data_IF_631235426738
#
_entry.id   IF_631235426738
#
_cell.length_a   1.000
_cell.length_b   1.000
_cell.length_c   1.000
_cell.angle_alpha   90.00
_cell.angle_beta   90.00
_cell.angle_gamma   90.00
#
_symmetry.space_group_name_H-M   'P 1'
#
loop_
_entity.id
_entity.type
_entity.pdbx_description
1 polymer ?
#
# COMPACT_ATOMS: atom_id res chain seq x y z
N UNK A 1 -5.52 -4.21 18.44
CA UNK A 1 -4.20 -3.38 17.88
C UNK A 1 -4.57 -2.83 17.98
N UNK A 2 -3.52 -1.34 18.07
CA UNK A 2 -3.56 -0.02 17.59
C UNK A 2 -2.71 0.07 16.40
N UNK A 3 -3.14 1.08 15.33
CA UNK A 3 -2.76 1.59 13.97
C UNK A 3 -2.33 2.86 14.81
N UNK A 4 -0.87 2.93 14.22
CA UNK A 4 -0.06 4.13 14.48
C UNK A 4 0.41 4.67 12.86
N UNK A 5 -0.20 5.90 12.38
CA UNK A 5 0.43 6.58 11.37
C UNK A 5 1.97 7.33 11.45
N UNK A 6 2.75 6.88 11.27
CA UNK A 6 3.97 7.30 11.28
C UNK A 6 3.86 8.55 9.77
N UNK A 7 3.11 8.35 9.08
CA UNK A 7 2.90 9.43 7.52
C UNK A 7 1.19 9.45 7.76
N UNK A 8 1.13 10.46 7.37
CA UNK A 8 -0.76 10.83 7.09
C UNK A 8 -1.10 9.80 6.18
N UNK A 9 -2.76 9.57 6.59
CA UNK A 9 -3.55 8.66 5.58
C UNK A 9 -4.19 9.54 5.16
N UNK A 10 -4.13 9.59 3.68
CA UNK A 10 -5.04 9.97 3.16
C UNK A 10 -6.70 8.94 2.89
N UNK A 11 -7.92 9.15 2.49
CA UNK A 11 -8.70 8.00 1.78
C UNK A 11 -9.04 8.25 0.46
N UNK A 12 -9.19 9.54 0.18
CA UNK A 12 -9.60 9.72 -1.11
C UNK A 12 -9.18 11.21 -1.43
N UNK A 13 -9.43 12.19 -2.65
CA UNK A 13 -9.54 12.91 -3.17
C UNK A 13 -10.98 14.24 -2.14
N UNK A 14 -11.96 13.28 -1.91
CA UNK A 14 -13.09 13.95 -1.14
C UNK A 14 -12.83 13.83 0.34
N UNK A 15 -12.07 13.69 0.78
CA UNK A 15 -11.79 13.89 2.24
C UNK A 15 -11.97 11.83 2.86
N UNK A 16 -12.25 11.40 4.14
CA UNK A 16 -12.90 10.82 4.73
C UNK A 16 -14.20 10.02 4.67
N UNK A 17 -14.25 9.14 4.50
CA UNK A 17 -16.20 8.85 4.38
C UNK A 17 -16.40 9.12 5.90
N UNK A 18 -17.45 9.43 5.66
CA UNK A 18 -18.47 9.80 6.85
C UNK A 18 -19.73 8.90 7.49
N UNK A 19 -20.18 8.66 8.86
CA UNK A 19 -21.36 7.53 9.03
C UNK A 19 -22.39 8.50 9.24
N UNK A 20 -23.76 8.00 9.53
CA UNK A 20 -24.68 8.53 9.83
C UNK A 20 -24.94 10.00 10.97
N UNK A 21 -23.79 9.94 11.93
CA UNK A 21 -23.61 10.68 12.36
C UNK A 21 -22.57 11.44 12.19
N UNK A 22 -21.97 11.97 11.12
CA UNK A 22 -20.95 12.35 10.64
C UNK A 22 -19.75 12.16 11.01
N UNK A 23 -19.11 11.07 11.71
CA UNK A 23 -18.10 10.70 12.34
C UNK A 23 -17.24 10.32 11.30
N UNK A 24 -15.74 10.54 10.80
CA UNK A 24 -14.85 10.12 10.03
C UNK A 24 -14.71 8.76 10.47
N UNK A 25 -14.28 7.71 9.09
CA UNK A 25 -13.59 6.43 9.52
C UNK A 25 -12.93 5.90 8.53
N UNK A 26 -11.88 4.58 8.85
CA UNK A 26 -11.38 4.05 7.73
C UNK A 26 -11.92 3.37 7.26
N UNK A 27 -12.49 2.48 6.18
CA UNK A 27 -13.50 1.31 5.96
C UNK A 27 -12.57 0.36 5.78
N UNK A 28 -13.12 -0.98 6.25
CA UNK A 28 -11.93 -2.32 6.23
C UNK A 28 -11.55 -2.65 5.23
N UNK A 29 -12.29 -2.01 4.08
CA UNK A 29 -11.40 -2.43 2.57
C UNK A 29 -10.51 -1.59 2.52
N UNK A 30 -9.78 -0.33 3.06
CA UNK A 30 -8.42 -0.15 3.03
C UNK A 30 -7.19 -0.66 3.56
N UNK A 31 -8.22 -1.60 4.70
CA UNK A 31 -6.97 -2.64 5.21
C UNK A 31 -6.70 -3.57 4.63
N UNK A 32 -8.04 -4.38 4.02
CA UNK A 32 -7.99 -5.55 3.24
C UNK A 32 -7.03 -5.15 2.14
N UNK A 33 -7.16 -4.26 1.71
CA UNK A 33 -6.01 -3.94 0.79
C UNK A 33 -4.84 -3.85 0.23
N UNK A 34 -4.18 -3.49 1.70
CA UNK A 34 -3.07 -3.08 2.24
C UNK A 34 -2.63 -4.57 2.31
N UNK A 35 -3.30 -5.39 3.37
CA UNK A 35 -2.81 -6.83 3.79
C UNK A 35 -3.08 -7.74 1.77
N UNK A 36 -4.08 -7.85 1.49
CA UNK A 36 -3.77 -8.28 0.21
C UNK A 36 -2.14 -8.23 -0.81
N UNK A 37 -2.25 -6.43 -1.22
CA UNK A 37 -1.29 -6.53 -1.51
C UNK A 37 0.19 -6.90 -1.03
N UNK A 38 0.04 -7.07 0.45
CA UNK A 38 1.36 -7.89 0.80
C UNK A 38 1.70 -9.11 1.15
N UNK A 39 0.12 -10.01 1.11
CA UNK A 39 0.12 -11.41 0.92
C UNK A 39 0.82 -11.66 -0.94
N UNK A 40 0.40 -11.08 -1.51
CA UNK A 40 0.65 -11.15 -2.98
C UNK A 40 1.76 -11.17 -3.36
N UNK A 41 2.50 -9.97 -2.54
CA UNK A 41 3.45 -10.13 -3.10
C UNK A 41 5.04 -11.17 -2.17
N UNK A 42 4.83 -11.46 -1.16
CA UNK A 42 5.09 -12.29 -0.53
C UNK A 42 5.13 -13.61 -0.95
N UNK A 43 4.02 -14.07 -1.43
CA UNK A 43 4.14 -15.61 -1.83
C UNK A 43 4.71 -15.49 -3.44
N UNK A 44 4.00 -14.67 -4.22
CA UNK A 44 5.10 -15.01 -5.98
C UNK A 44 6.37 -14.46 -5.30
N UNK A 45 6.66 -14.36 -4.63
CA UNK A 45 8.27 -13.86 -4.47
C UNK A 45 8.62 -15.06 -3.46
N UNK A 46 8.19 -15.70 -2.91
CA UNK A 46 8.60 -16.86 -2.30
C UNK A 46 8.28 -18.75 -2.97
N UNK A 47 6.87 -18.57 -3.56
CA UNK A 47 6.66 -19.91 -4.39
C UNK A 47 6.93 -19.50 -5.85
N UNK A 48 8.04 -20.59 -6.36
CA UNK A 48 7.94 -20.65 -8.30
C UNK A 48 7.55 -20.76 -8.70
N UNK A 49 6.27 -21.45 -8.07
CA UNK A 49 5.29 -22.41 -8.77
C UNK A 49 4.14 -21.90 -9.16
N UNK A 50 3.55 -20.44 -7.91
CA UNK A 50 2.56 -19.75 -7.84
C UNK A 50 3.46 -17.99 -8.95
N UNK A 51 4.78 -18.11 -8.81
CA UNK A 51 5.27 -17.03 -9.54
C UNK A 51 4.81 -17.37 -10.85
N UNK A 52 5.49 -18.37 -11.32
CA UNK A 52 5.45 -19.18 -12.58
C UNK A 52 3.77 -18.70 -12.94
N UNK A 53 3.01 -19.38 -12.45
CA UNK A 53 1.39 -19.38 -13.04
C UNK A 53 0.87 -18.07 -13.02
N UNK A 54 1.29 -16.86 -11.73
CA UNK A 54 1.28 -15.75 -12.57
C UNK A 54 1.72 -14.94 -13.40
N UNK A 55 2.77 -15.17 -13.66
CA UNK A 55 3.89 -14.64 -14.99
C UNK A 55 3.10 -14.93 -16.42
N UNK A 56 2.68 -16.23 -16.17
CA UNK A 56 1.93 -16.79 -16.99
C UNK A 56 0.30 -15.97 -17.83
N UNK A 57 -0.16 -15.74 -16.71
CA UNK A 57 -1.10 -15.14 -16.68
C UNK A 57 -1.33 -13.87 -17.34
N UNK A 58 -0.41 -13.16 -16.42
CA UNK A 58 0.21 -11.51 -17.38
C UNK A 58 0.71 -11.71 -18.66
N UNK A 59 1.14 -12.62 -18.83
CA UNK A 59 1.91 -12.41 -20.11
C UNK A 59 0.40 -13.34 -21.17
N UNK A 60 -0.84 -13.54 -20.79
CA UNK A 60 -1.54 -13.79 -21.68
C UNK A 60 -2.69 -12.52 -22.57
N UNK A 61 -2.78 -12.55 -23.63
CA UNK A 61 -3.53 -11.68 -24.94
C UNK A 61 -4.86 -11.77 -24.15
N UNK A 62 -5.82 -10.35 -23.92
CA UNK A 62 -6.98 -10.43 -23.96
C UNK A 62 -7.10 -9.94 -22.95
N UNK A 63 -6.18 -9.77 -21.60
CA UNK A 63 -6.37 -9.32 -20.17
C UNK A 63 -7.27 -7.97 -20.52
N UNK A 64 -8.09 -7.96 -19.54
CA UNK A 64 -8.85 -6.56 -19.32
C UNK A 64 -7.97 -6.20 -17.89
N UNK A 65 -7.70 -5.17 -17.83
CA UNK A 65 -7.35 -4.01 -16.71
C UNK A 65 -8.18 -4.29 -15.77
N UNK A 66 -9.24 -3.92 -15.34
CA UNK A 66 -9.95 -4.53 -14.26
C UNK A 66 -10.04 -5.52 -13.28
N UNK A 67 -9.76 -6.50 -14.09
CA UNK A 67 -9.82 -8.59 -14.38
C UNK A 67 -8.41 -8.64 -13.48
N UNK A 68 -7.26 -7.74 -13.77
CA UNK A 68 -5.93 -8.19 -13.69
C UNK A 68 -6.01 -8.69 -12.20
N UNK A 69 -5.73 -7.59 -11.07
CA UNK A 69 -5.92 -7.13 -9.96
C UNK A 69 -6.57 -8.37 -8.81
N UNK A 70 -7.76 -8.75 -9.37
CA UNK A 70 -9.03 -9.66 -8.81
C UNK A 70 -8.06 -11.02 -9.33
N UNK A 71 -8.00 -10.95 -10.50
CA UNK A 71 -7.29 -13.12 -10.47
C UNK A 71 -5.67 -13.08 -10.30
N UNK A 72 -5.02 -11.98 -10.07
CA UNK A 72 -3.76 -12.49 -9.36
C UNK A 72 -4.00 -12.49 -7.92
N UNK A 73 -4.87 -11.73 -7.25
CA UNK A 73 -5.76 -11.86 -6.04
C UNK A 73 -6.13 -13.81 -5.81
N UNK A 74 -6.56 -13.45 -6.41
CA UNK A 74 -7.25 -15.37 -6.51
C UNK A 74 -6.29 -16.23 -6.60
N UNK A 75 -5.36 -15.90 -8.04
CA UNK A 75 -4.68 -17.52 -8.10
C UNK A 75 -3.41 -17.51 -6.29
N UNK A 76 -3.05 -16.39 -6.05
CA UNK A 76 -2.46 -16.52 -4.58
C UNK A 76 -3.23 -16.95 -3.23
N UNK A 77 -4.36 -16.65 -3.69
CA UNK A 77 -5.62 -16.89 -1.96
C UNK A 77 -6.12 -18.36 -2.36
N UNK A 78 -6.11 -18.88 -3.55
CA UNK A 78 -6.55 -19.60 -3.57
C UNK A 78 -5.50 -21.18 -2.96
N UNK A 79 -3.99 -21.05 -3.10
CA UNK A 79 -3.13 -21.94 -2.79
C UNK A 79 -2.86 -21.09 -1.42
N UNK A 80 -3.03 -19.95 -0.93
CA UNK A 80 -2.81 -19.73 0.59
C UNK A 80 -3.89 -18.54 1.27
N UNK A 81 -4.96 -19.42 1.28
CA UNK A 81 -5.64 -18.79 1.97
C UNK A 81 -5.77 -18.05 3.60
N UNK A 82 -4.70 -17.03 3.52
CA UNK A 82 -3.94 -16.92 4.65
C UNK A 82 -5.22 -15.40 5.51
N UNK A 83 -5.66 -15.23 4.36
CA UNK A 83 -6.37 -13.71 4.65
C UNK A 83 -8.15 -14.45 5.08
N UNK A 84 -7.76 -16.09 4.66
CA UNK A 84 -9.09 -16.73 5.64
C UNK A 84 -9.46 -16.56 7.16
N UNK A 85 -10.40 -15.98 7.64
CA UNK A 85 -10.80 -15.23 8.83
C UNK A 85 -9.52 -14.30 9.56
N UNK A 86 -9.44 -13.49 8.52
CA UNK A 86 -9.27 -12.00 9.29
C UNK A 86 -9.93 -11.39 9.36
N UNK A 87 -10.51 -11.24 10.76
CA UNK A 87 -11.19 -10.11 11.12
C UNK A 87 -10.68 -8.52 11.44
N UNK A 88 -11.42 -8.07 10.86
CA UNK A 88 -11.02 -6.32 10.64
C UNK A 88 -12.32 -5.96 10.78
N UNK A 89 -12.79 -5.15 11.54
CA UNK A 89 -14.19 -3.77 11.78
C UNK A 89 -14.43 -2.90 10.35
N UNK A 90 -15.76 -3.51 10.56
CA UNK A 90 -16.16 -2.03 9.09
C UNK A 90 -16.01 -1.00 9.25
N UNK A 91 -15.56 -0.35 10.14
CA UNK A 91 -15.49 1.23 10.37
C UNK A 91 -14.55 1.28 11.66
N UNK A 92 -13.55 1.75 10.93
CA UNK A 92 -12.16 2.64 12.25
C UNK A 92 -12.66 3.92 12.54
N UNK A 93 -13.18 4.04 13.21
CA UNK A 93 -13.07 5.76 13.47
C UNK A 93 -12.05 6.56 13.78
N UNK A 94 -12.14 8.00 13.24
CA UNK A 94 -10.54 8.85 13.57
C UNK A 94 -11.30 9.83 14.39
N UNK A 95 -10.11 10.23 15.32
CA UNK A 95 -10.54 11.49 15.78
C UNK A 95 -10.97 12.52 14.61
N UNK A 96 -11.92 13.42 15.08
CA UNK A 96 -11.75 14.80 14.26
C UNK A 96 -10.62 16.05 14.53
N UNK A 97 -10.18 15.76 15.92
CA UNK A 97 -9.34 16.71 16.48
C UNK A 97 -7.65 16.38 15.59
N UNK A 98 -7.58 15.07 14.96
CA UNK A 98 -6.05 14.83 14.36
C UNK A 98 -6.45 14.57 12.38
N UNK A 99 -7.47 15.22 11.96
CA UNK A 99 -7.74 15.58 10.86
C UNK A 99 -7.27 16.65 10.74
N UNK A 100 -7.06 17.19 9.60
CA UNK A 100 -6.94 18.62 8.90
C UNK A 100 -6.84 18.87 7.20
N UNK A 101 -7.11 19.58 6.64
CA UNK A 101 -7.36 19.95 5.13
C UNK A 101 -5.92 20.13 4.90
N UNK A 102 -5.35 19.72 4.13
CA UNK A 102 -3.94 20.26 3.41
C UNK A 102 -4.16 19.95 2.14
N UNK A 103 -3.30 20.33 1.47
CA UNK A 103 -2.46 20.26 -0.41
C UNK A 103 -1.88 19.74 -0.41
N UNK A 104 -1.94 18.54 -1.29
CA UNK A 104 -0.93 16.96 -1.57
C UNK A 104 -0.68 17.59 -2.66
N UNK A 105 0.18 16.49 -3.11
CA UNK A 105 0.90 16.88 -4.21
C UNK A 105 1.31 15.38 -5.18
N UNK A 106 0.95 14.90 -6.03
CA UNK A 106 1.09 13.96 -6.75
C UNK A 106 2.51 13.96 -7.32
N UNK A 107 3.40 13.57 -7.04
CA UNK A 107 5.03 13.09 -7.06
C UNK A 107 5.39 12.37 -8.28
N UNK A 108 6.37 12.32 -9.51
CA UNK A 108 6.60 11.92 -10.15
C UNK A 108 7.87 11.41 -9.46
N UNK A 109 7.87 10.03 -9.04
CA UNK A 109 10.12 9.44 -8.51
C UNK A 109 10.79 9.66 -9.43
N UNK A 110 10.07 9.14 -10.65
CA UNK A 110 11.05 9.50 -12.01
C UNK A 110 11.72 10.34 -12.65
N UNK A 111 10.84 11.57 -12.60
CA UNK A 111 11.12 12.78 -12.98
C UNK A 111 11.50 13.71 -12.27
N UNK A 112 11.21 13.25 -10.79
CA UNK A 112 11.38 14.21 -10.09
C UNK A 112 11.16 15.28 -9.80
N UNK A 113 9.75 15.48 -10.31
CA UNK A 113 8.35 17.11 -10.33
C UNK A 113 7.11 16.37 -9.81
N UNK A 114 6.42 17.66 -9.22
CA UNK A 114 5.21 17.47 -8.80
C UNK A 114 4.31 17.66 -10.96
N UNK A 115 3.85 16.55 -10.96
CA UNK A 115 2.62 16.39 -11.62
C UNK A 115 1.23 17.44 -11.97
N UNK A 116 0.97 17.29 -10.72
CA UNK A 116 -0.57 17.94 -9.77
C UNK A 116 -0.22 17.88 -8.41
N UNK A 117 -1.50 18.62 -7.79
CA UNK A 117 -1.64 19.02 -6.26
C UNK A 117 -3.41 18.69 -6.40
N UNK A 118 -3.83 18.47 -4.63
CA UNK A 118 -5.12 18.77 -4.96
C UNK A 118 -5.18 18.80 -2.93
N UNK A 119 -6.32 19.44 -2.77
CA UNK A 119 -6.26 20.17 -1.44
C UNK A 119 -7.48 18.62 -0.80
N UNK A 120 -6.84 17.99 0.35
CA UNK A 120 -7.90 17.09 0.85
C UNK A 120 -7.78 17.18 2.52
N UNK A 121 -8.67 16.26 2.73
CA UNK A 121 -8.56 15.45 4.53
C UNK A 121 -7.26 14.49 4.75
N UNK A 122 -6.54 14.58 5.65
CA UNK A 122 -5.35 14.18 5.73
C UNK A 122 -5.62 13.24 7.52
N UNK A 123 -5.05 12.18 8.22
CA UNK A 123 -5.40 11.86 9.69
C UNK A 123 -4.11 11.33 9.73
N UNK A 124 -3.34 11.87 10.65
CA UNK A 124 -2.01 11.76 11.57
C UNK A 124 -2.28 11.30 13.13
N UNK A 125 -2.53 10.14 13.56
CA UNK A 125 -2.37 9.69 14.96
C UNK A 125 -2.02 8.55 15.05
N UNK A 126 -2.46 7.99 16.33
CA UNK A 126 -3.56 6.87 16.63
C UNK A 126 -4.67 6.16 16.65
N UNK A 127 -5.17 5.07 16.44
CA UNK A 127 -6.40 4.94 16.66
C UNK A 127 -6.28 3.13 16.89
N UNK A 128 -7.34 2.50 17.94
CA UNK A 128 -7.56 1.30 18.67
C UNK A 128 -8.19 0.73 17.45
N UNK A 129 -7.71 -0.74 16.98
CA UNK A 129 -8.44 -1.51 15.74
C UNK A 129 -8.43 -2.67 16.84
N UNK A 130 -9.66 -3.17 15.89
CA UNK A 130 -9.69 -4.84 16.72
C UNK A 130 -9.84 -5.72 14.82
N UNK A 131 -8.15 -6.34 14.85
CA UNK A 131 -8.10 -6.57 14.41
C UNK A 131 -7.57 -8.25 14.36
N UNK A 132 -7.93 -9.22 14.17
CA UNK A 132 -7.78 -10.38 14.67
C UNK A 132 -7.47 -11.54 13.28
N UNK A 133 -6.39 -12.14 13.38
CA UNK A 133 -6.34 -13.57 12.69
C UNK A 133 -5.60 -14.26 13.27
N UNK A 134 -5.56 -15.79 13.01
CA UNK A 134 -5.01 -16.86 13.26
C UNK A 134 -3.95 -16.94 11.96
N UNK A 135 -3.64 -16.15 11.80
CA UNK A 135 -2.41 -16.15 10.73
C UNK A 135 -0.91 -14.84 11.38
N UNK A 136 -1.63 -14.19 12.03
CA UNK A 136 -1.22 -12.79 12.32
C UNK A 136 0.60 -12.70 12.14
N UNK A 137 1.05 -14.09 12.21
CA UNK A 137 3.29 -14.17 11.68
C UNK A 137 2.96 -14.52 10.67
N UNK A 138 2.65 -14.73 9.78
CA UNK A 138 2.28 -15.07 8.13
C UNK A 138 2.07 -13.27 7.70
N UNK A 139 1.22 -13.20 8.14
CA UNK A 139 1.00 -11.70 7.41
C UNK A 139 1.81 -10.78 8.22
N UNK A 140 2.67 -10.75 9.46
CA UNK A 140 3.68 -9.77 9.82
C UNK A 140 5.15 -9.98 8.50
N UNK A 141 5.21 -11.42 8.09
CA UNK A 141 6.36 -11.67 7.30
C UNK A 141 5.97 -10.73 6.00
N UNK A 142 4.52 -11.15 5.63
CA UNK A 142 4.65 -10.62 4.55
C UNK A 142 4.50 -8.94 4.73
N UNK A 143 3.76 -8.29 5.25
CA UNK A 143 3.81 -7.05 5.31
C UNK A 143 5.39 -6.08 5.25
N UNK A 144 6.10 -6.89 6.29
CA UNK A 144 7.53 -6.51 6.22
C UNK A 144 8.26 -6.85 4.91
N UNK A 145 8.09 -8.07 4.03
CA UNK A 145 8.30 -8.04 3.21
C UNK A 145 7.68 -7.08 2.00
N UNK A 146 6.71 -6.85 2.05
CA UNK A 146 5.93 -5.68 0.83
C UNK A 146 6.74 -4.63 1.25
N UNK A 147 6.09 -3.97 2.27
CA UNK A 147 6.61 -2.51 3.00
C UNK A 147 8.11 -2.12 2.46
N UNK A 148 9.25 -3.20 3.06
CA UNK A 148 10.60 -2.50 2.85
C UNK A 148 11.03 -2.71 0.93
N UNK A 149 10.13 -4.29 0.25
CA UNK A 149 10.30 -3.78 -1.08
C UNK A 149 9.49 -2.57 -1.72
N UNK A 150 8.21 -2.10 -1.07
CA UNK A 150 8.12 -0.99 -1.94
C UNK A 150 8.92 0.62 -1.61
N UNK A 151 9.26 0.43 -0.51
CA UNK A 151 9.98 1.54 0.56
C UNK A 151 11.36 1.66 -0.62
N UNK A 152 12.29 0.50 -0.85
CA UNK A 152 13.42 0.44 -1.84
C UNK A 152 12.76 0.80 -3.08
N UNK A 153 11.77 0.43 -3.37
CA UNK A 153 11.16 0.70 -5.16
C UNK A 153 11.39 1.98 -5.11
N UNK A 154 10.71 2.57 -4.13
CA UNK A 154 10.26 3.99 -4.48
C UNK A 154 11.90 5.09 -3.93
N UNK A 155 12.26 4.60 -3.45
CA UNK A 155 13.95 5.30 -2.85
C UNK A 155 14.95 5.16 -4.57
N UNK A 156 14.62 4.29 -5.07
CA UNK A 156 15.78 3.65 -6.47
C UNK A 156 14.90 4.00 -7.42
N UNK A 157 13.78 4.25 -7.62
CA UNK A 157 13.49 5.60 -8.51
C UNK A 157 13.75 7.46 -8.22
N UNK A 158 13.97 7.55 -7.28
CA UNK A 158 14.77 8.67 -6.56
C UNK A 158 15.85 9.34 -6.95
N UNK A 159 16.41 8.16 -6.99
CA UNK A 159 18.13 8.36 -7.24
C UNK A 159 19.24 9.39 -6.43
N UNK A 160 19.14 10.17 -6.66
CA UNK A 160 19.89 11.54 -6.01
C UNK A 160 18.84 12.47 -5.49
N UNK A 161 17.62 12.70 -5.83
CA UNK A 161 16.69 13.25 -4.85
C UNK A 161 16.91 13.21 -3.36
N UNK A 162 16.94 14.26 -2.65
CA UNK A 162 16.84 14.32 -1.12
C UNK A 162 15.83 13.44 -0.94
N UNK A 163 14.84 13.31 -1.55
CA UNK A 163 13.84 12.25 -0.30
C UNK A 163 13.81 10.91 -0.42
N UNK A 164 15.13 10.43 -1.40
CA UNK A 164 15.47 9.41 -0.82
C UNK A 164 16.37 9.22 0.08
N UNK A 165 17.42 10.04 0.37
CA UNK A 165 17.79 10.01 2.11
C UNK A 165 17.06 10.38 3.14
N UNK A 166 16.56 11.43 3.05
CA UNK A 166 15.66 12.03 4.02
C UNK A 166 14.47 11.74 4.82
N UNK A 167 14.02 11.10 4.10
CA UNK A 167 12.51 10.31 4.29
C UNK A 167 12.64 8.42 3.74
N UNK A 168 13.19 8.18 2.69
CA UNK A 168 13.05 6.54 2.47
C UNK A 168 14.26 6.11 3.15
N UNK A 169 15.54 6.33 3.20
CA UNK A 169 16.15 5.51 4.50
C UNK A 169 16.19 5.44 5.93
N UNK A 170 15.44 6.49 6.14
CA UNK A 170 14.79 7.28 7.60
C UNK A 170 13.95 5.36 7.91
N UNK A 171 13.10 5.90 6.85
CA UNK A 171 11.84 4.73 6.75
C UNK A 171 12.28 3.13 6.93
N UNK A 172 13.14 3.00 6.14
CA UNK A 172 13.49 1.84 5.70
C UNK A 172 14.57 1.53 6.89
N UNK A 173 15.01 2.22 7.67
CA UNK A 173 15.64 1.94 9.05
C UNK A 173 14.56 1.49 10.21
N UNK A 174 13.40 2.39 10.19
CA UNK A 174 12.43 2.42 11.28
C UNK A 174 11.26 1.02 10.90
N UNK A 175 11.09 0.62 9.62
CA UNK A 175 10.36 -0.54 8.83
C UNK A 175 11.13 -1.62 9.90
N UNK A 176 12.02 -1.75 10.22
CA UNK A 176 13.12 -3.07 11.00
C UNK A 176 11.92 -2.96 12.15
N UNK A 177 11.99 -2.18 13.12
CA UNK A 177 11.13 -2.11 14.47
C UNK A 177 9.87 -2.21 14.21
N UNK A 178 9.03 -1.82 13.06
CA UNK A 178 7.82 -1.71 13.14
C UNK A 178 7.09 -3.26 13.50
N UNK A 179 6.32 -3.64 14.19
CA UNK A 179 5.34 -4.95 13.77
C UNK A 179 4.56 -5.05 13.01
N UNK A 180 3.66 -4.97 12.27
CA UNK A 180 3.00 -4.95 10.75
C UNK A 180 3.19 -3.65 10.44
N UNK A 181 4.12 -3.47 9.46
CA UNK A 181 4.23 -2.29 8.54
C UNK A 181 3.35 -2.58 7.10
N UNK A 182 2.54 -1.31 7.18
CA UNK A 182 1.07 -1.24 6.25
C UNK A 182 1.31 0.24 5.56
N UNK A 183 0.82 0.21 4.13
CA UNK A 183 0.65 0.93 3.74
C UNK A 183 -1.03 1.47 3.17
N UNK A 184 -1.36 2.66 4.14
CA UNK A 184 -2.95 2.66 3.80
C UNK A 184 -3.59 3.65 3.29
N UNK A 185 -4.69 3.51 2.71
CA UNK A 185 -5.46 4.76 1.76
C UNK A 185 -4.79 4.97 0.79
N UNK A 186 -5.17 6.58 0.20
CA UNK A 186 -4.98 6.96 -1.12
C UNK A 186 -3.39 7.06 -0.99
N UNK A 187 -2.25 6.55 -1.33
CA UNK A 187 -0.63 7.09 -1.64
C UNK A 187 -0.05 6.77 -2.90
N UNK A 188 -0.99 6.45 -4.59
CA UNK A 188 -0.51 6.27 -5.25
C UNK A 188 -1.84 6.67 -5.94
N UNK A 189 -1.83 7.44 -7.07
CA UNK A 189 -3.02 7.50 -8.30
C UNK A 189 -2.78 6.15 -9.22
N UNK A 190 -1.85 5.45 -9.51
CA UNK A 190 -1.49 3.95 -10.27
C UNK A 190 -2.52 3.07 -10.25
N UNK A 191 -3.39 2.56 -10.87
CA UNK A 191 -4.27 2.09 -10.75
C UNK A 191 -4.10 0.56 -10.22
N UNK A 192 -2.93 -0.20 -10.19
CA UNK A 192 -2.35 -1.54 -9.45
C UNK A 192 -1.81 -1.08 -8.41
N UNK A 193 -1.75 0.20 -7.44
CA UNK A 193 -1.27 0.66 -6.77
C UNK A 193 0.30 -0.27 -6.49
N UNK A 194 0.07 -1.18 -5.47
CA UNK A 194 1.24 -2.00 -5.27
C UNK A 194 1.05 -3.38 -5.82
N UNK A 195 -0.20 -4.04 -6.28
CA UNK A 195 -0.99 -5.46 -6.29
C UNK A 195 0.34 -6.08 -7.39
N UNK A 196 0.93 -5.19 -8.03
CA UNK A 196 1.83 -5.88 -9.28
C UNK A 196 3.41 -5.56 -8.67
N UNK A 197 3.34 -5.19 -7.64
CA UNK A 197 4.96 -4.48 -7.14
C UNK A 197 5.91 -6.12 -7.60
N UNK A 198 5.85 -7.09 -7.11
CA UNK A 198 7.02 -8.37 -7.43
C UNK A 198 7.44 -8.14 -8.85
N UNK A 199 6.38 -8.10 -9.78
CA UNK A 199 6.48 -8.11 -11.39
C UNK A 199 6.96 -6.97 -12.20
N UNK A 200 6.80 -5.74 -11.57
CA UNK A 200 7.87 -4.64 -11.70
C UNK A 200 9.43 -4.83 -12.48
N UNK A 201 10.08 -5.88 -11.47
CA UNK A 201 11.42 -5.98 -11.99
C UNK A 201 11.90 -6.86 -13.58
N UNK A 202 10.73 -7.37 -13.28
CA UNK A 202 10.44 -8.57 -14.67
C UNK A 202 10.51 -8.47 -16.29
N UNK A 203 11.39 -7.67 -17.01
CA UNK A 203 11.03 -6.91 -17.66
C UNK A 203 9.50 -7.03 -18.78
N UNK A 204 9.99 -8.75 -19.18
CA UNK A 204 9.34 -9.05 -19.96
C UNK A 204 8.05 -9.28 -19.92
N UNK A 205 7.36 -9.18 -18.39
CA UNK A 205 6.36 -8.88 -17.89
C UNK A 205 6.04 -7.81 -18.05
N UNK A 206 6.43 -6.74 -17.86
CA UNK A 206 6.47 -5.37 -17.70
C UNK A 206 6.35 -4.68 -19.29
N UNK A 207 7.14 -5.17 -20.19
CA UNK A 207 7.20 -4.69 -21.16
C UNK A 207 5.70 -5.67 -22.06
N UNK A 208 5.31 -6.51 -21.91
CA UNK A 208 3.62 -7.22 -22.31
C UNK A 208 2.82 -6.25 -21.95
N UNK A 209 2.60 -6.37 -21.12
CA UNK A 209 1.81 -5.17 -19.99
C UNK A 209 1.75 -3.81 -20.32
N UNK A 210 2.85 -3.31 -21.02
CA UNK A 210 2.57 -2.50 -21.56
C UNK A 210 2.48 -2.08 -22.61
N UNK A 211 2.48 -2.94 -23.51
CA UNK A 211 2.57 -3.54 -25.10
C UNK A 211 0.71 -3.46 -25.17
N UNK A 212 0.19 -4.62 -24.66
CA UNK A 212 -1.38 -5.14 -24.40
C UNK A 212 -2.27 -3.89 -23.97
N UNK A 213 -1.49 -3.37 -22.60
CA UNK A 213 -3.04 -2.09 -22.12
C UNK A 213 -2.48 -1.10 -22.04
N UNK A 214 -1.47 -0.93 -22.73
CA UNK A 214 -0.60 0.73 -22.78
C UNK A 214 -0.39 1.66 -21.71
N UNK A 215 -0.05 0.79 -20.29
CA UNK A 215 0.51 1.02 -18.72
C UNK A 215 1.99 0.59 -18.28
N UNK A 216 2.60 1.28 -17.39
CA UNK A 216 3.21 0.88 -16.29
C UNK A 216 2.89 0.48 -15.41
N UNK A 217 3.24 -0.62 -14.66
CA UNK A 217 3.06 -0.77 -14.07
C UNK A 217 3.36 -0.67 -12.39
N UNK A 218 4.78 -0.06 -12.79
CA UNK A 218 5.38 0.33 -11.76
C UNK A 218 4.77 1.96 -10.85
N UNK A 219 4.71 1.69 -9.26
CA UNK A 219 3.89 2.84 -8.99
C UNK A 219 4.88 4.20 -8.91
N UNK A 220 5.48 4.90 -10.11
CA UNK A 220 5.66 6.09 -11.03
C UNK A 220 4.99 7.17 -9.79
N UNK A 221 4.23 7.25 -9.57
CA UNK A 221 3.09 8.49 -8.87
C UNK A 221 3.12 8.14 -7.42
N UNK A 222 3.52 9.35 -6.72
CA UNK A 222 2.76 8.90 -5.34
C UNK A 222 2.74 10.30 -4.73
N UNK A 223 1.53 10.38 -3.68
CA UNK A 223 0.91 11.32 -3.11
C UNK A 223 2.04 11.68 -1.70
N UNK A 224 2.65 12.93 -2.31
CA UNK A 224 3.71 13.42 -0.98
C UNK A 224 3.52 14.63 -0.32
N UNK A 225 3.21 14.75 0.62
CA UNK A 225 2.51 15.78 1.59
C UNK A 225 4.13 17.06 1.59
N UNK A 226 4.45 18.26 1.36
CA UNK A 226 5.33 19.18 1.26
C UNK A 226 6.00 19.47 2.66
N UNK A 227 4.57 19.86 3.58
CA UNK A 227 4.90 20.39 4.91
C UNK A 227 5.45 19.10 5.49
N UNK A 228 4.99 18.07 5.71
CA UNK A 228 5.24 16.61 6.36
C UNK A 228 7.06 16.23 5.79
N UNK A 229 6.91 16.77 4.38
CA UNK A 229 8.59 16.33 3.89
C UNK A 229 8.19 14.93 3.69
N UNK A 230 7.17 13.82 3.40
CA UNK A 230 7.10 12.76 3.35
C UNK A 230 5.88 12.26 2.33
N UNK A 231 5.90 11.03 1.82
CA UNK A 231 4.89 10.33 1.47
C UNK A 231 4.10 9.49 2.17
N UNK A 232 2.45 9.54 1.50
CA UNK A 232 1.58 9.28 2.10
C UNK A 232 1.13 8.03 2.72
N UNK A 233 0.31 7.48 3.77
CA UNK A 233 0.18 6.01 4.18
C UNK A 233 0.46 4.69 4.73
N UNK A 234 2.51 5.17 5.11
CA UNK A 234 2.87 4.47 5.87
C UNK A 234 2.46 4.53 7.50
N UNK A 235 1.94 3.38 7.99
CA UNK A 235 1.42 2.99 9.11
C UNK A 235 2.00 1.67 9.67
N UNK A 236 2.02 1.19 10.93
CA UNK A 236 2.10 0.15 11.37
C UNK A 236 0.84 -0.08 12.49
N UNK A 237 0.49 -1.11 12.47
CA UNK A 237 -0.27 -2.05 13.21
C UNK A 237 0.88 -2.57 14.67
N UNK A 238 0.32 -2.02 15.65
CA UNK A 238 0.76 -2.64 16.92
C UNK A 238 0.04 -3.85 17.66
N UNK A 239 0.94 -4.04 17.78
CA UNK A 239 -0.27 -5.64 19.14
C UNK A 239 -0.43 -4.76 20.43
N UNK A 240 -1.54 -4.87 21.32
CA UNK A 240 -1.46 -4.22 22.65
C UNK A 240 -0.47 -5.10 23.49
N UNK A 241 0.71 -4.93 23.75
CA UNK A 241 1.58 -5.47 24.83
C UNK A 241 0.75 -5.63 26.16
N UNK A 242 0.37 -6.98 26.37
CA UNK A 242 0.03 -6.94 28.15
C UNK A 242 1.08 -6.40 28.90
N UNK A 243 0.76 -5.34 29.69
CA UNK A 243 1.55 -4.76 30.71
C UNK A 243 1.41 -6.32 31.82
#
# INVERSE_FOLDING_TARGET
MKLLTWTPIIFSRKGFPRDEENRPFLPKNVFEEAFTSAVIFYYIKKDKQIENKVRKYLTTKGLKLEEIAKDVKNIVLQKYPILDNLEIPERVYLPEDKIRTEYVEVFDLKEKVDVKGFRTEVFKGTVEVEISSPHIEKLKAACHSYAEALARMEKDLLEDHPLAELFYEQLLNELKHWELPLRLGMWTEVHFKGDLLFFWKIKDVRQFLMKELGIDIRPRYVLYLPKERATTGWCELKTKEEV
#
